data_IF_698389917971
#
_entry.id   IF_698389917971
#
_cell.length_a   1.000
_cell.length_b   1.000
_cell.length_c   1.000
_cell.angle_alpha   90.00
_cell.angle_beta   90.00
_cell.angle_gamma   90.00
#
_symmetry.space_group_name_H-M   'P 1'
#
loop_
_entity.id
_entity.type
_entity.pdbx_description
1 polymer ?
#
# COMPACT_ATOMS: atom_id res chain seq x y z
N UNK A 1 24.25 46.73 -18.69
CA UNK A 1 25.29 45.42 -18.21
C UNK A 1 24.68 44.65 -17.73
N UNK A 2 23.32 44.08 -17.22
CA UNK A 2 22.18 43.52 -16.25
C UNK A 2 23.18 41.91 -16.26
N UNK A 3 24.27 41.37 -14.68
CA UNK A 3 24.61 40.20 -14.36
C UNK A 3 23.83 39.71 -13.08
N UNK A 4 23.25 38.73 -13.70
CA UNK A 4 22.34 38.16 -13.25
C UNK A 4 23.19 37.51 -11.86
N UNK A 5 22.17 37.53 -10.93
CA UNK A 5 22.80 36.84 -9.16
C UNK A 5 22.29 35.17 -9.85
N UNK A 6 23.28 34.64 -9.79
CA UNK A 6 22.52 33.12 -9.51
C UNK A 6 22.28 32.38 -7.88
N UNK A 7 21.08 32.62 -7.60
CA UNK A 7 20.46 31.90 -5.94
C UNK A 7 20.93 30.55 -6.15
N UNK A 8 21.94 30.21 -5.09
CA UNK A 8 22.32 28.70 -4.77
C UNK A 8 21.50 28.58 -4.04
N UNK A 9 20.88 27.39 -3.88
CA UNK A 9 19.49 26.97 -2.66
C UNK A 9 20.73 25.95 -1.91
N UNK A 10 21.34 26.45 -0.98
CA UNK A 10 22.18 25.46 -0.46
C UNK A 10 20.87 24.52 1.01
N UNK A 11 21.03 23.91 0.26
CA UNK A 11 19.74 22.77 0.95
C UNK A 11 20.53 22.62 2.46
N UNK A 12 19.37 22.73 3.69
CA UNK A 12 20.14 22.94 5.03
C UNK A 12 19.75 21.51 5.18
N UNK A 13 20.87 20.94 5.97
CA UNK A 13 21.38 19.90 6.68
C UNK A 13 20.24 19.08 7.64
N UNK A 14 19.28 18.83 7.79
CA UNK A 14 18.52 18.40 8.78
C UNK A 14 17.00 18.34 9.05
N UNK A 15 16.70 17.47 7.86
CA UNK A 15 14.42 17.03 7.88
C UNK A 15 14.90 15.58 7.22
N UNK A 16 15.48 14.92 7.89
CA UNK A 16 15.52 13.59 7.68
C UNK A 16 15.63 12.52 8.75
N UNK A 17 15.08 12.58 9.76
CA UNK A 17 14.80 11.79 11.00
C UNK A 17 13.47 12.39 11.57
N UNK A 18 12.21 11.79 11.01
CA UNK A 18 11.23 11.40 11.86
C UNK A 18 9.53 10.73 11.01
N UNK A 19 10.04 9.67 10.25
CA UNK A 19 8.91 9.17 9.09
C UNK A 19 8.67 7.63 9.82
N UNK A 20 9.60 6.87 10.52
CA UNK A 20 10.15 5.39 10.81
C UNK A 20 9.26 4.88 12.18
N UNK A 21 9.30 6.06 13.10
CA UNK A 21 9.09 5.28 15.01
C UNK A 21 7.18 4.93 14.31
N UNK A 22 6.44 5.58 13.69
CA UNK A 22 4.95 5.28 13.55
C UNK A 22 4.41 3.72 12.87
N UNK A 23 5.18 3.36 12.27
CA UNK A 23 4.90 1.76 11.82
C UNK A 23 5.33 0.56 12.47
N UNK A 24 4.08 -0.03 12.85
CA UNK A 24 4.27 -1.48 14.06
C UNK A 24 4.38 -2.45 12.93
N UNK A 25 4.26 -2.91 11.31
CA UNK A 25 4.62 -3.73 10.70
C UNK A 25 5.62 -2.80 9.30
N UNK A 26 6.40 -4.31 9.39
CA UNK A 26 7.38 -3.63 8.08
C UNK A 26 6.35 -4.00 7.05
N UNK A 27 7.10 -3.40 5.76
CA UNK A 27 6.18 -3.48 4.33
C UNK A 27 7.17 -4.07 3.50
N UNK A 28 6.73 -5.01 3.00
CA UNK A 28 7.18 -5.58 2.13
C UNK A 28 6.82 -5.09 0.53
N UNK A 29 7.92 -4.33 -0.63
CA UNK A 29 7.78 -4.39 -2.05
C UNK A 29 7.15 -5.51 -2.63
N UNK A 30 6.04 -5.68 -3.01
CA UNK A 30 5.38 -6.76 -3.74
C UNK A 30 4.16 -6.18 -4.30
N UNK A 31 4.84 -5.98 -5.84
CA UNK A 31 3.03 -6.16 -6.59
C UNK A 31 2.67 -7.01 -7.16
N UNK A 32 1.53 -6.72 -6.67
CA UNK A 32 -0.18 -7.84 -6.88
C UNK A 32 -0.72 -7.42 -7.86
N UNK A 33 -1.88 -8.36 -8.34
CA UNK A 33 -2.92 -7.36 -8.85
C UNK A 33 -3.84 -7.22 -7.67
N UNK A 34 -4.70 -6.35 -8.01
CA UNK A 34 -5.82 -6.14 -6.40
C UNK A 34 -7.14 -5.92 -7.77
N UNK A 35 -8.40 -6.19 -6.79
CA UNK A 35 -9.64 -5.23 -7.73
C UNK A 35 -10.30 -5.11 -5.78
N UNK A 36 -11.48 -4.34 -6.55
CA UNK A 36 -12.63 -3.68 -5.78
C UNK A 36 -13.62 -3.28 -6.26
N UNK A 37 -15.06 -2.95 -5.47
CA UNK A 37 -15.82 -3.11 -6.31
C UNK A 37 -16.11 -1.56 -5.36
N UNK A 38 -16.10 -0.36 -5.84
CA UNK A 38 -16.36 0.71 -5.67
C UNK A 38 -17.72 1.64 -5.75
N UNK A 39 -17.90 3.06 -5.28
CA UNK A 39 -19.18 3.10 -5.72
C UNK A 39 -19.38 3.66 -7.32
N UNK A 40 -18.27 3.81 -7.78
CA UNK A 40 -18.08 3.77 -9.44
C UNK A 40 -17.80 2.78 -10.32
N UNK A 41 -18.42 1.39 -9.40
CA UNK A 41 -17.85 -0.01 -9.96
C UNK A 41 -17.23 -0.81 -9.52
N UNK A 42 -16.58 -1.63 -10.59
CA UNK A 42 -15.30 -2.36 -10.16
C UNK A 42 -14.04 -2.09 -10.13
N UNK A 43 -12.91 -1.94 -9.92
CA UNK A 43 -11.48 -1.38 -10.19
C UNK A 43 -10.88 -2.81 -10.19
N UNK A 44 -9.81 -2.60 -11.05
CA UNK A 44 -8.30 -3.26 -11.35
C UNK A 44 -7.58 -2.50 -10.72
N UNK A 45 -6.41 -2.73 -10.37
CA UNK A 45 -5.12 -1.79 -9.54
C UNK A 45 -3.90 -2.88 -9.14
N UNK A 46 -3.21 -1.97 -8.61
CA UNK A 46 -1.43 -2.71 -8.32
C UNK A 46 -1.73 -2.29 -6.22
N UNK A 47 -0.66 -3.75 -5.92
CA UNK A 47 -0.71 -3.31 -4.70
C UNK A 47 0.80 -2.92 -5.04
N UNK A 48 1.46 -1.55 -4.04
CA UNK A 48 2.32 -0.53 -4.17
C UNK A 48 3.35 -1.35 -3.31
N UNK A 49 3.06 -1.22 -1.83
CA UNK A 49 3.47 -2.33 -0.65
C UNK A 49 2.45 -3.15 0.19
N UNK A 50 2.53 -3.91 0.74
CA UNK A 50 2.08 -5.22 1.91
C UNK A 50 2.89 -5.47 3.14
N UNK A 51 2.05 -5.46 4.16
CA UNK A 51 2.34 -5.99 5.29
C UNK A 51 1.33 -6.55 6.43
N UNK A 52 1.66 -6.95 7.25
CA UNK A 52 0.36 -8.05 7.96
C UNK A 52 -0.55 -7.18 8.34
N UNK A 53 -0.81 -5.43 8.60
CA UNK A 53 -1.67 -4.53 9.42
C UNK A 53 -2.68 -4.26 7.79
N UNK A 54 -1.80 -3.99 6.68
CA UNK A 54 -2.01 -3.33 5.51
C UNK A 54 -1.45 -3.31 4.39
N UNK A 55 -1.91 -2.68 3.64
CA UNK A 55 -1.11 -2.20 2.12
C UNK A 55 -1.99 -0.75 1.61
N UNK A 56 -0.71 -0.46 0.61
CA UNK A 56 -0.43 0.38 -0.50
C UNK A 56 -1.15 0.20 -1.99
N UNK A 57 -2.33 0.68 -2.52
CA UNK A 57 -2.66 0.45 -3.59
C UNK A 57 -2.62 1.61 -4.20
N UNK A 58 -1.85 1.49 -5.37
CA UNK A 58 -1.48 2.38 -6.42
C UNK A 58 -2.63 2.10 -7.68
N UNK A 59 -3.76 3.39 -7.74
CA UNK A 59 -4.58 3.35 -8.56
C UNK A 59 -5.09 4.90 -8.48
N UNK A 60 -6.06 4.92 -10.04
CA UNK A 60 -6.47 6.36 -10.22
C UNK A 60 -8.26 5.95 -9.98
N UNK A 61 -8.46 5.06 -9.13
CA UNK A 61 -9.70 5.21 -8.52
C UNK A 61 -9.77 5.82 -7.44
N UNK A 62 -11.11 6.52 -7.32
CA UNK A 62 -11.38 7.21 -6.17
C UNK A 62 -11.59 6.65 -4.79
N UNK A 63 -11.09 6.74 -3.74
CA UNK A 63 -11.96 7.06 -2.38
C UNK A 63 -11.77 7.63 -1.21
N UNK A 64 -12.47 7.70 -0.36
CA UNK A 64 -12.90 8.10 0.79
C UNK A 64 -12.12 7.83 2.11
N UNK A 65 -11.20 8.19 3.00
CA UNK A 65 -10.67 8.36 4.33
C UNK A 65 -11.73 7.72 4.98
N UNK A 66 -11.42 6.53 5.24
CA UNK A 66 -12.78 5.94 6.71
C UNK A 66 -13.43 4.83 5.48
N UNK A 67 -13.39 4.84 4.94
CA UNK A 67 -14.66 4.35 3.66
C UNK A 67 -13.88 3.00 4.00
N UNK A 68 -14.79 1.79 4.48
CA UNK A 68 -14.63 0.26 4.59
C UNK A 68 -14.84 -0.23 3.21
N UNK A 69 -13.63 -1.14 2.26
CA UNK A 69 -13.84 -2.10 1.48
C UNK A 69 -13.27 -3.17 1.36
N UNK A 70 -14.37 -3.63 0.76
CA UNK A 70 -14.14 -5.56 0.12
C UNK A 70 -13.15 -5.93 -0.82
N UNK A 71 -12.02 -6.50 -1.21
CA UNK A 71 -11.12 -6.26 -1.82
C UNK A 71 -10.66 -7.91 -1.83
N UNK A 72 -9.72 -8.23 -3.14
CA UNK A 72 -9.14 -9.02 -4.01
C UNK A 72 -7.65 -9.19 -3.93
N UNK A 73 -6.57 -8.95 -3.54
CA UNK A 73 -5.19 -9.90 -4.01
C UNK A 73 -5.19 -10.83 -4.66
N UNK A 74 -4.62 -11.06 -5.81
CA UNK A 74 -4.71 -12.19 -6.27
C UNK A 74 -3.15 -12.50 -5.92
N UNK A 75 -3.00 -13.66 -5.78
CA UNK A 75 -1.89 -14.16 -5.16
C UNK A 75 -0.22 -14.82 -6.40
N UNK A 76 0.41 -14.97 -6.39
CA UNK A 76 1.45 -15.99 -6.93
C UNK A 76 1.12 -16.86 -7.93
N UNK A 77 0.42 -17.18 -6.99
CA UNK A 77 -0.66 -19.08 -7.87
C UNK A 77 -1.77 -18.64 -8.51
N UNK A 78 -1.90 -17.56 -8.68
CA UNK A 78 -3.41 -17.27 -9.41
C UNK A 78 -4.21 -16.74 -8.80
N UNK A 79 -4.67 -17.67 -7.41
CA UNK A 79 -5.67 -17.92 -7.08
C UNK A 79 -6.23 -15.83 -6.35
N UNK A 80 -7.14 -15.62 -6.51
CA UNK A 80 -7.99 -14.63 -5.31
C UNK A 80 -8.22 -14.56 -3.80
N UNK A 81 -7.20 -13.85 -3.27
CA UNK A 81 -7.80 -14.26 -1.70
C UNK A 81 -8.59 -12.85 -1.26
N UNK A 82 -9.10 -12.82 -0.66
CA UNK A 82 -10.17 -11.86 -0.27
C UNK A 82 -9.99 -11.24 1.07
N UNK A 83 -9.85 -10.14 1.22
CA UNK A 83 -9.50 -8.77 2.85
C UNK A 83 -10.76 -8.31 2.77
N UNK A 84 -10.70 -7.37 3.75
CA UNK A 84 -11.41 -6.06 3.78
C UNK A 84 -10.61 -5.12 5.15
N UNK A 85 -10.41 -3.66 4.86
CA UNK A 85 -9.66 -2.89 5.11
C UNK A 85 -10.66 -1.46 5.06
N UNK A 86 -10.09 -0.76 5.76
CA UNK A 86 -10.44 1.04 5.95
C UNK A 86 -9.40 1.91 5.64
N UNK A 87 -9.69 2.69 4.92
CA UNK A 87 -8.90 3.66 4.04
C UNK A 87 -8.65 4.62 4.74
N UNK A 88 -7.28 4.67 5.40
CA UNK A 88 -6.53 5.15 6.34
C UNK A 88 -5.74 6.22 5.76
N UNK A 89 -5.67 6.48 4.41
CA UNK A 89 -5.34 7.56 3.72
C UNK A 89 -5.41 7.99 2.03
N UNK A 90 -5.88 8.56 1.17
CA UNK A 90 -5.60 8.79 -0.25
C UNK A 90 -4.73 9.92 -0.17
N UNK A 91 -4.26 9.71 -1.54
CA UNK A 91 -3.75 10.52 -2.65
C UNK A 91 -4.38 10.44 -4.15
N UNK A 92 -5.05 11.57 -4.23
CA UNK A 92 -5.73 11.90 -5.68
C UNK A 92 -4.66 11.83 -6.82
N UNK A 93 -5.49 10.10 -7.92
CA UNK A 93 -4.41 9.92 -8.89
C UNK A 93 -2.98 9.53 -9.13
N UNK A 94 -2.85 9.02 -7.81
CA UNK A 94 -1.93 8.15 -6.75
C UNK A 94 -2.46 7.19 -6.67
N UNK A 95 -3.12 6.75 -5.26
CA UNK A 95 -3.64 5.58 -4.61
C UNK A 95 -4.00 6.04 -2.85
N UNK A 96 -4.13 4.88 -2.64
CA UNK A 96 -4.41 5.28 -0.89
C UNK A 96 -3.93 4.11 -0.32
N UNK A 97 -3.65 4.05 1.26
CA UNK A 97 -3.20 3.24 1.97
C UNK A 97 -4.42 2.69 2.89
N UNK A 98 -4.69 0.98 2.99
CA UNK A 98 -5.43 0.31 3.40
C UNK A 98 -5.39 -0.38 5.36
N UNK A 99 -5.83 -0.50 6.05
CA UNK A 99 -5.62 -0.93 7.04
C UNK A 99 -6.65 -2.12 7.14
N UNK A 100 -6.31 -3.58 6.92
CA UNK A 100 -6.75 -4.79 7.02
C UNK A 100 -7.85 -4.88 8.13
N UNK A 101 -9.01 -5.18 8.02
CA UNK A 101 -9.76 -5.58 9.38
C UNK A 101 -10.01 -7.04 8.83
N UNK A 102 -10.87 -7.64 9.93
CA UNK A 102 -11.57 -8.72 10.08
C UNK A 102 -10.84 -10.16 9.41
N UNK A 103 -9.34 -9.94 9.62
CA UNK A 103 -8.33 -11.56 9.66
C UNK A 103 -8.52 -12.29 10.68
N UNK A 104 -8.73 -13.64 10.24
CA UNK A 104 -9.07 -14.47 10.73
C UNK A 104 -7.56 -15.24 10.76
N UNK A 105 -7.27 -16.34 11.49
CA UNK A 105 -6.04 -16.89 12.11
C UNK A 105 -5.64 -17.16 10.70
N UNK A 106 -6.35 -18.00 10.34
CA UNK A 106 -5.94 -18.54 9.27
C UNK A 106 -5.37 -17.59 7.54
N UNK A 107 -6.55 -16.49 7.63
CA UNK A 107 -6.03 -15.87 6.73
C UNK A 107 -4.85 -15.05 7.20
N UNK A 108 -4.95 -14.45 8.00
CA UNK A 108 -3.39 -13.81 8.92
C UNK A 108 -1.90 -14.62 8.71
N UNK A 109 -2.18 -16.23 9.00
CA UNK A 109 -1.24 -16.77 8.50
C UNK A 109 -0.95 -16.56 6.85
N UNK A 110 -2.09 -16.99 6.34
CA UNK A 110 -1.66 -16.88 4.56
C UNK A 110 -1.37 -15.73 4.01
N UNK A 111 -1.10 -14.60 4.80
CA UNK A 111 -0.62 -13.23 4.57
C UNK A 111 0.63 -13.13 4.70
N UNK A 112 1.00 -14.12 5.73
CA UNK A 112 2.17 -14.49 6.81
C UNK A 112 3.30 -14.48 5.76
N UNK A 113 2.87 -15.60 5.36
CA UNK A 113 3.42 -16.91 4.10
C UNK A 113 3.47 -15.64 2.61
N UNK A 114 2.44 -15.01 2.37
CA UNK A 114 2.72 -13.78 1.05
C UNK A 114 3.85 -13.22 1.14
N UNK A 115 3.93 -12.75 2.62
CA UNK A 115 5.47 -11.87 2.65
C UNK A 115 6.65 -12.32 2.56
N UNK A 116 6.44 -13.30 3.65
CA UNK A 116 7.72 -14.72 3.19
C UNK A 116 8.42 -14.63 1.91
N UNK A 117 7.50 -15.12 0.86
CA UNK A 117 7.73 -15.57 -0.57
C UNK A 117 8.16 -13.83 -1.01
N UNK A 118 7.87 -12.69 -0.48
CA UNK A 118 7.90 -11.39 -1.26
C UNK A 118 9.58 -11.12 -1.00
N UNK A 119 9.76 -11.69 0.34
CA UNK A 119 11.19 -11.19 0.78
C UNK A 119 12.28 -12.19 0.55
N UNK A 120 11.62 -13.41 -0.38
CA UNK A 120 13.00 -14.24 -1.11
C UNK A 120 13.01 -15.45 -0.12
N UNK A 121 12.12 -15.07 0.54
CA UNK A 121 12.07 -16.73 1.43
C UNK A 121 11.32 -18.00 0.55
N UNK A 122 11.75 -19.10 0.85
CA UNK A 122 10.68 -20.16 -0.12
C UNK A 122 8.81 -20.27 0.82
N UNK A 123 8.43 -19.98 0.03
CA UNK A 123 6.79 -19.92 0.14
C UNK A 123 5.86 -19.65 -0.54
N UNK A 124 5.63 -20.60 -1.38
CA UNK A 124 4.71 -21.10 -1.71
C UNK A 124 4.97 -22.16 -3.07
#
# INVERSE_FOLDING_TARGET
MLQTAEISYTAAPGVAAAADERRRDERVRFPLEVRWEGLSGGHTARVYDISLSGCYIETLGDVQTGERLSFEIQSPTGRWLPFEGHVVHHQRNMGFGLRLVNLSDARRDTLSRLLEYARGGSSF
#
